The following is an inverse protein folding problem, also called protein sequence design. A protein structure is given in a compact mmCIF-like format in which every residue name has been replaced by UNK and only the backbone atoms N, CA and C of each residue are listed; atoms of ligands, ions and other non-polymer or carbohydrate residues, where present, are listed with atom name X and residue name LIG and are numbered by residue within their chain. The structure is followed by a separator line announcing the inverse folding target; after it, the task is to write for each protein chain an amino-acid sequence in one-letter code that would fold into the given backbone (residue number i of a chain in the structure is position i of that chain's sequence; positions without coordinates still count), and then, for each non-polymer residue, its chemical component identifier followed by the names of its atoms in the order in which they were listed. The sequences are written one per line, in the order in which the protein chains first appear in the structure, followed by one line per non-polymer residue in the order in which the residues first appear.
data_IF_556588167015
#
_entry.id   IF_556588167015
#
_cell.length_a   1.000
_cell.length_b   1.000
_cell.length_c   1.000
_cell.angle_alpha   90.00
_cell.angle_beta   90.00
_cell.angle_gamma   90.00
#
_symmetry.space_group_name_H-M   'P 1'
#
loop_
_entity.id
_entity.type
_entity.pdbx_description
1 polymer ?
#
# COMPACT_ATOMS: atom_id res chain seq x y z
N UNK A 1 11.85 -11.58 17.44
CA UNK A 1 12.08 -11.44 15.82
C UNK A 1 11.64 -10.59 15.38
N UNK A 2 12.54 -9.43 14.86
CA UNK A 2 11.56 -8.07 14.31
C UNK A 2 11.21 -8.71 13.02
N UNK A 3 10.09 -8.81 12.56
CA UNK A 3 9.54 -9.23 11.33
C UNK A 3 9.72 -7.73 10.62
N UNK A 4 10.47 -8.09 9.70
CA UNK A 4 10.39 -6.77 8.38
C UNK A 4 8.95 -6.51 7.63
N UNK A 5 8.51 -5.17 7.52
CA UNK A 5 7.57 -4.86 6.75
C UNK A 5 7.72 -5.77 5.62
N UNK A 6 6.65 -6.68 4.79
CA UNK A 6 6.73 -7.14 3.52
C UNK A 6 5.86 -6.04 2.75
N UNK A 7 5.99 -6.50 1.35
CA UNK A 7 5.15 -6.25 0.13
C UNK A 7 5.35 -6.71 -1.17
N UNK A 8 3.88 -6.79 -1.71
CA UNK A 8 4.21 -7.80 -2.71
C UNK A 8 2.60 -7.42 -3.62
N UNK A 9 2.71 -7.31 -4.67
CA UNK A 9 1.87 -7.35 -5.67
C UNK A 9 0.62 -8.93 -5.55
N UNK A 10 -0.71 -8.53 -4.80
CA UNK A 10 -1.42 -9.62 -4.43
C UNK A 10 -2.43 -10.00 -5.43
N UNK A 11 -2.76 -9.34 -6.66
CA UNK A 11 -3.36 -9.48 -7.74
C UNK A 11 -2.47 -10.31 -9.19
N UNK A 12 -3.30 -11.19 -10.01
CA UNK A 12 -2.16 -11.16 -11.02
C UNK A 12 -1.41 -10.58 -11.50
N UNK A 13 0.11 -10.26 -12.17
CA UNK A 13 0.88 -9.24 -13.00
C UNK A 13 0.61 -9.55 -14.36
N UNK A 14 -1.04 -9.27 -14.39
CA UNK A 14 -1.24 -8.88 -15.71
C UNK A 14 -1.99 -7.46 -16.18
N UNK A 15 -1.86 -7.39 -17.11
CA UNK A 15 -2.95 -6.23 -17.61
C UNK A 15 -4.64 -5.91 -16.81
N UNK A 16 -5.00 -5.06 -16.28
CA UNK A 16 -6.52 -5.57 -15.84
C UNK A 16 -6.64 -3.85 -15.51
N UNK A 17 -8.41 -3.52 -15.06
CA UNK A 17 -8.67 -2.10 -15.03
C UNK A 17 -8.10 -1.95 -13.08
N UNK A 18 -7.69 -3.09 -12.29
CA UNK A 18 -7.41 -2.27 -11.26
C UNK A 18 -6.22 -3.70 -10.66
N UNK A 19 -5.41 -3.33 -10.09
CA UNK A 19 -4.11 -4.27 -9.47
C UNK A 19 -4.21 -3.72 -7.76
N UNK A 20 -4.14 -4.74 -7.03
CA UNK A 20 -3.74 -4.82 -5.64
C UNK A 20 -2.45 -5.22 -5.17
N UNK A 21 -1.58 -4.22 -4.22
CA UNK A 21 -0.55 -4.23 -3.50
C UNK A 21 -1.01 -4.42 -2.18
N UNK A 22 -0.48 -5.39 -1.52
CA UNK A 22 -0.89 -5.69 0.05
C UNK A 22 1.30 -5.27 0.78
N UNK A 23 0.56 -4.80 1.23
CA UNK A 23 1.73 -4.42 2.50
C UNK A 23 1.12 -4.64 3.79
N UNK A 24 2.32 -5.84 4.53
CA UNK A 24 2.19 -6.15 5.85
C UNK A 24 3.00 -6.16 6.76
N UNK A 25 3.00 -5.35 8.22
CA UNK A 25 4.22 -5.20 9.32
C UNK A 25 3.98 -4.20 10.03
N UNK A 26 4.95 -3.23 10.49
CA UNK A 26 4.54 -2.68 11.86
C UNK A 26 4.55 -0.96 11.20
N UNK A 27 5.61 -1.30 9.91
CA UNK A 27 5.45 0.00 9.02
C UNK A 27 4.89 0.55 7.93
N UNK A 28 3.48 -0.54 7.63
CA UNK A 28 2.55 -0.75 6.56
C UNK A 28 2.01 0.73 6.62
N UNK A 29 1.68 1.25 7.48
CA UNK A 29 0.55 2.54 7.19
C UNK A 29 1.67 3.64 7.65
N UNK A 30 2.78 3.91 7.96
CA UNK A 30 3.96 5.04 7.51
C UNK A 30 4.35 4.72 6.05
N UNK A 31 4.38 3.52 5.99
CA UNK A 31 5.07 3.54 4.54
C UNK A 31 3.67 4.37 3.70
N UNK A 32 2.98 3.66 3.50
CA UNK A 32 1.55 4.76 2.45
C UNK A 32 1.30 5.94 3.10
N UNK A 33 1.44 6.63 4.57
CA UNK A 33 1.55 7.87 4.88
C UNK A 33 2.49 8.22 4.25
N UNK A 34 3.64 8.02 4.34
CA UNK A 34 4.92 8.81 3.26
C UNK A 34 4.70 8.93 2.02
N UNK A 35 3.93 8.15 1.08
CA UNK A 35 4.01 8.05 -0.41
C UNK A 35 3.03 8.84 -0.37
N UNK A 36 1.90 9.11 0.46
CA UNK A 36 0.68 9.98 -0.48
C UNK A 36 1.17 11.93 0.78
N UNK A 37 1.34 11.47 1.66
CA UNK A 37 1.46 12.94 2.20
C UNK A 37 0.42 13.01 3.42
N UNK A 38 -0.82 11.74 3.04
CA UNK A 38 -2.06 11.49 3.91
C UNK A 38 -2.07 10.83 5.49
N UNK A 39 -1.99 11.85 6.33
CA UNK A 39 -2.09 10.87 7.66
C UNK A 39 -3.01 9.26 7.85
N UNK A 40 -2.65 8.96 8.21
CA UNK A 40 -3.78 7.14 8.59
C UNK A 40 -3.67 6.60 9.99
N UNK A 41 -2.58 7.45 11.01
CA UNK A 41 -2.32 7.11 11.69
C UNK A 41 -3.56 7.02 13.09
N UNK A 42 -4.67 7.54 13.23
CA UNK A 42 -5.55 7.21 13.30
C UNK A 42 -6.72 6.56 12.65
N UNK A 43 -6.44 6.35 11.53
CA UNK A 43 -7.55 5.96 10.60
C UNK A 43 -8.04 4.53 11.19
N UNK A 44 -9.44 4.04 11.33
CA UNK A 44 -10.24 2.71 11.48
C UNK A 44 -9.54 1.84 10.61
N UNK A 45 -9.26 0.65 11.12
CA UNK A 45 -9.51 -0.79 10.47
C UNK A 45 -10.76 -0.91 9.69
N UNK A 46 -11.10 -1.26 8.34
CA UNK A 46 -11.89 -2.14 7.57
C UNK A 46 -12.73 -0.38 6.84
N UNK A 47 -11.82 0.25 6.66
CA UNK A 47 -12.04 1.77 6.01
C UNK A 47 -10.97 1.84 4.56
N UNK A 48 -11.94 2.44 3.78
CA UNK A 48 -10.83 3.11 2.40
C UNK A 48 -10.99 4.57 2.11
N UNK A 49 -9.96 4.82 1.69
CA UNK A 49 -9.56 6.09 1.42
C UNK A 49 -8.63 6.36 0.54
N UNK A 50 -9.65 7.39 -0.65
CA UNK A 50 -8.83 7.58 -1.53
C UNK A 50 -7.61 8.87 -1.43
N UNK A 51 -6.49 8.30 -2.07
CA UNK A 51 -5.27 9.05 -1.47
C UNK A 51 -4.04 9.06 -3.40
N UNK A 52 -3.66 9.81 -3.83
CA UNK A 52 -2.45 9.90 -4.40
C UNK A 52 -0.93 9.27 -4.16
N UNK A 53 -0.69 8.60 -4.88
CA UNK A 53 0.41 8.21 -4.49
C UNK A 53 1.48 9.25 -5.10
N UNK A 54 2.52 9.45 -4.25
CA UNK A 54 3.83 10.14 -5.17
C UNK A 54 5.11 10.00 -5.03
N UNK A 55 5.90 10.73 -6.11
CA UNK A 55 7.25 10.42 -6.20
C UNK A 55 7.88 12.17 -6.08
N UNK A 56 8.26 12.32 -5.27
CA UNK A 56 8.49 13.89 -4.86
C UNK A 56 7.37 14.62 -4.80
N UNK A 57 7.90 15.48 -6.06
CA UNK A 57 6.62 16.13 -6.37
C UNK A 57 5.53 16.10 -7.77
N UNK A 58 5.90 14.73 -7.94
CA UNK A 58 4.87 14.34 -9.43
C UNK A 58 4.24 13.16 -8.78
N UNK A 59 2.82 12.59 -8.73
CA UNK A 59 1.39 12.11 -8.89
C UNK A 59 1.86 10.75 -9.56
N UNK A 60 1.77 10.03 -9.06
CA UNK A 60 2.10 8.31 -9.79
C UNK A 60 0.63 8.30 -10.16
N UNK A 61 0.35 7.38 -9.17
CA UNK A 61 -1.06 7.28 -9.19
C UNK A 61 -2.80 7.55 -8.18
N UNK A 62 -3.76 8.00 -8.31
CA UNK A 62 -4.48 7.79 -7.87
C UNK A 62 -5.16 6.06 -7.32
N UNK A 63 -5.11 6.23 -6.35
CA UNK A 63 -5.33 5.02 -5.35
C UNK A 63 -6.56 5.24 -4.16
N UNK A 64 -6.96 3.66 -4.04
CA UNK A 64 -7.64 3.44 -3.05
C UNK A 64 -7.11 2.52 -1.87
N UNK A 65 -6.58 3.05 -0.20
CA UNK A 65 -5.94 2.50 0.54
C UNK A 65 -6.99 1.79 1.50
N UNK A 66 -6.78 0.82 1.46
CA UNK A 66 -7.78 -0.12 1.93
C UNK A 66 -6.91 -0.51 3.61
N UNK A 67 -7.51 0.16 4.84
CA UNK A 67 -6.56 -0.13 6.05
C UNK A 67 -7.32 -1.54 7.04
N UNK A 68 -6.42 -2.07 7.64
CA UNK A 68 -6.70 -2.86 8.48
C UNK A 68 -5.47 -3.16 9.59
N UNK A 69 -6.69 -3.18 10.56
CA UNK A 69 -5.37 -2.75 11.74
C UNK A 69 -5.36 -4.16 12.51
N UNK A 70 -3.38 -4.45 13.26
CA UNK A 70 -3.62 -5.55 14.33
C UNK A 70 -4.76 -5.40 15.27
N UNK A 71 -5.28 -6.40 15.73
CA UNK A 71 -4.98 -7.92 15.56
C UNK A 71 -5.59 -8.14 14.43
N UNK A 72 -6.69 -7.44 14.13
CA UNK A 72 -8.10 -7.92 13.07
C UNK A 72 -7.27 -7.45 11.42
N UNK A 73 -6.76 -8.20 10.41
CA UNK A 73 -6.22 -8.26 9.26
C UNK A 73 -5.93 -10.05 8.57
N UNK A 74 -5.45 -9.88 8.18
CA UNK A 74 -5.14 -11.26 7.56
C UNK A 74 -4.00 -12.26 7.95
N UNK A 75 -3.09 -11.36 8.27
CA UNK A 75 -1.67 -11.80 8.70
C UNK A 75 -2.02 -11.45 10.30
N UNK A 76 -2.14 -10.92 11.23
CA UNK A 76 -2.94 -10.40 12.36
C UNK A 76 -1.91 -9.45 12.98
N UNK A 77 -1.47 -8.80 11.47
CA UNK A 77 -0.35 -7.28 11.45
C UNK A 77 -0.84 -6.19 11.12
N UNK A 78 -0.39 -5.20 11.11
CA UNK A 78 -1.23 -4.07 10.62
C UNK A 78 -0.97 -3.98 8.80
N UNK A 79 -1.93 -4.15 7.81
CA UNK A 79 -2.50 -4.52 6.90
C UNK A 79 -2.80 -2.76 5.82
N UNK A 80 -2.10 -2.70 4.98
CA UNK A 80 -2.60 -1.72 3.78
C UNK A 80 -2.45 -2.72 2.53
N UNK A 81 -3.74 -2.15 2.16
CA UNK A 81 -4.34 -2.60 0.78
C UNK A 81 -3.88 -1.21 -0.24
N UNK A 82 -3.26 -1.30 -1.20
CA UNK A 82 -3.43 -0.01 -2.47
C UNK A 82 -4.27 -0.90 -3.67
N UNK A 83 -4.88 -0.86 -3.98
CA UNK A 83 -5.94 -0.93 -5.07
C UNK A 83 -5.77 0.55 -6.22
N UNK A 84 -4.56 -0.11 -7.13
CA UNK A 84 -4.50 1.25 -7.91
C UNK A 84 -4.78 0.96 -9.35
N UNK A 85 -4.50 1.78 -10.45
CA UNK A 85 -5.04 1.26 -12.12
C UNK A 85 -4.26 -0.03 -12.27
N UNK A 86 -4.57 -0.90 -12.86
CA UNK A 86 -4.62 -2.16 -12.99
C UNK A 86 -3.69 -2.49 -14.24
N UNK A 87 -2.43 -0.94 -14.82
CA UNK A 87 -1.72 -1.30 -15.74
C UNK A 87 -0.50 -2.07 -14.61
N UNK A 88 0.41 -2.58 -15.81
CA UNK A 88 1.32 -3.75 -15.78
C UNK A 88 2.76 -2.62 -14.78
N UNK A 89 2.91 -1.55 -15.83
CA UNK A 89 3.99 -0.40 -15.46
C UNK A 89 3.26 0.18 -13.89
N UNK A 90 2.43 1.22 -14.10
CA UNK A 90 2.29 1.51 -12.90
C UNK A 90 1.94 0.94 -11.58
N UNK A 91 1.34 -0.86 -11.46
CA UNK A 91 1.14 -1.96 -11.06
C UNK A 91 3.15 -1.91 -10.17
N UNK A 92 3.96 -1.85 -10.83
CA UNK A 92 5.37 -2.19 -10.50
C UNK A 92 6.11 -1.04 -10.10
N UNK A 93 5.59 0.02 -10.90
CA UNK A 93 5.91 1.52 -10.08
C UNK A 93 5.60 1.39 -8.74
N UNK A 94 4.40 1.33 -8.40
CA UNK A 94 4.16 1.85 -7.18
C UNK A 94 4.56 0.27 -6.12
N UNK A 95 5.23 -0.96 -6.77
CA UNK A 95 5.78 -1.48 -6.15
C UNK A 95 6.81 -0.99 -5.58
N UNK A 96 7.49 -0.43 -6.70
CA UNK A 96 9.24 -0.17 -6.49
C UNK A 96 8.98 1.09 -5.21
N UNK A 97 8.25 1.39 -5.25
CA UNK A 97 8.54 3.00 -4.11
C UNK A 97 7.92 2.72 -2.70
N UNK A 98 7.14 1.18 -2.81
CA UNK A 98 6.55 0.88 -1.60
C UNK A 98 8.27 0.16 -0.98
N UNK A 99 8.58 -0.20 -2.02
CA UNK A 99 10.18 -0.94 -1.57
C UNK A 99 11.24 0.28 -1.42
N UNK A 100 11.25 0.70 -1.68
CA UNK A 100 12.03 1.78 -1.85
C UNK A 100 11.66 2.78 -0.60
N UNK A 101 10.67 2.54 -0.16
CA UNK A 101 10.06 3.40 1.40
C UNK A 101 10.49 2.45 2.92
N UNK A 102 11.43 0.98 2.62
CA UNK A 102 11.60 0.07 3.60
C UNK A 102 10.84 -0.97 3.84
N UNK A 103 10.12 -1.05 2.94
CA UNK A 103 9.25 -2.52 2.59
C UNK A 103 10.27 -3.41 1.84
N UNK A 104 10.14 -4.38 2.70
CA UNK A 104 10.65 -5.96 1.73
C UNK A 104 9.69 -6.94 0.50
#
# INVERSE_FOLDING_TARGET
MFQDTIAAIATADAMGAISVIRISGSDAIQIVTDLTGKDFSDAKGYTIHYATIKEGNESVDEVLVSLFRAPKSYTGEDVVEISCHGGVYITRKVLSLILGAGAR
#
